data_IF_902459324987
#
_entry.id   IF_902459324987
#
_cell.length_a   1.000
_cell.length_b   1.000
_cell.length_c   1.000
_cell.angle_alpha   90.00
_cell.angle_beta   90.00
_cell.angle_gamma   90.00
#
_symmetry.space_group_name_H-M   'P 1'
#
loop_
_entity.id
_entity.type
_entity.pdbx_description
1 polymer ?
#
# COMPACT_ATOMS: atom_id res chain seq x y z
N UNK A 1 66.06 19.41 32.45
CA UNK A 1 64.58 19.52 32.39
C UNK A 1 64.59 20.24 30.93
N UNK A 2 63.44 19.46 29.89
CA UNK A 2 63.45 19.22 29.03
C UNK A 2 62.69 20.74 28.42
N UNK A 3 63.23 21.70 28.00
CA UNK A 3 62.62 23.25 27.68
C UNK A 3 61.63 22.93 26.25
N UNK A 4 60.53 23.35 26.70
CA UNK A 4 59.73 22.79 25.31
C UNK A 4 60.04 24.40 24.76
N UNK A 5 60.12 24.72 22.90
CA UNK A 5 59.85 25.66 22.52
C UNK A 5 58.95 26.48 22.46
N UNK A 6 58.69 27.83 22.37
CA UNK A 6 57.85 28.61 22.67
C UNK A 6 56.93 28.71 21.41
N UNK A 7 57.43 28.37 20.12
CA UNK A 7 56.96 28.49 18.62
C UNK A 7 55.80 26.91 18.79
N UNK A 8 56.15 25.58 19.55
CA UNK A 8 55.31 24.43 19.39
C UNK A 8 54.36 24.45 20.45
N UNK A 9 54.49 25.66 21.52
CA UNK A 9 53.63 25.78 22.31
C UNK A 9 52.75 26.49 22.20
N UNK A 10 52.75 27.68 21.27
CA UNK A 10 51.69 28.05 20.80
C UNK A 10 50.99 27.55 19.42
N UNK A 11 51.55 26.77 18.70
CA UNK A 11 51.22 26.03 17.49
C UNK A 11 49.72 24.58 17.86
N UNK A 12 50.33 24.12 19.66
CA UNK A 12 49.60 23.13 20.33
C UNK A 12 48.43 23.88 20.27
N UNK A 13 48.25 24.93 21.23
CA UNK A 13 47.31 25.92 21.58
C UNK A 13 46.38 26.18 20.28
N UNK A 14 46.41 26.34 19.72
CA UNK A 14 46.30 27.20 17.98
C UNK A 14 45.62 25.65 17.55
N UNK A 15 45.98 24.84 17.97
CA UNK A 15 44.98 23.34 17.05
C UNK A 15 43.86 23.04 18.09
N UNK A 16 43.89 23.67 19.37
CA UNK A 16 43.36 22.89 20.05
C UNK A 16 42.30 23.84 20.36
N UNK A 17 42.50 25.02 20.14
CA UNK A 17 41.43 26.06 19.95
C UNK A 17 40.36 25.78 18.86
N UNK A 18 41.49 25.80 17.34
CA UNK A 18 40.79 25.32 16.24
C UNK A 18 39.85 24.12 16.36
N UNK A 19 40.54 22.95 17.42
CA UNK A 19 39.68 21.96 17.16
C UNK A 19 38.54 22.07 18.11
N UNK A 20 38.25 22.89 19.37
CA UNK A 20 36.94 22.53 19.82
C UNK A 20 35.55 24.11 19.02
N UNK A 21 36.87 24.71 18.26
CA UNK A 21 35.79 25.60 17.30
C UNK A 21 34.94 25.04 16.53
N UNK A 22 35.83 23.58 15.25
CA UNK A 22 35.62 23.00 14.90
C UNK A 22 34.38 21.82 15.14
N UNK A 23 34.06 21.78 16.62
CA UNK A 23 33.39 20.70 17.09
C UNK A 23 32.08 21.58 18.15
N UNK A 24 32.31 22.46 18.17
CA UNK A 24 31.30 23.26 18.68
C UNK A 24 30.26 23.19 18.08
N UNK A 25 30.14 23.12 16.52
CA UNK A 25 28.31 22.64 16.17
C UNK A 25 28.12 21.56 16.33
N UNK A 26 28.43 20.09 16.82
CA UNK A 26 28.05 19.21 17.05
C UNK A 26 27.18 19.25 18.44
N UNK A 27 27.56 20.22 19.29
CA UNK A 27 26.80 20.26 20.58
C UNK A 27 25.84 21.29 21.29
N UNK A 28 25.91 21.94 20.18
CA UNK A 28 25.06 23.74 19.89
C UNK A 28 23.94 22.90 19.29
N UNK A 29 22.48 23.10 19.97
CA UNK A 29 20.79 23.00 19.20
C UNK A 29 20.86 24.03 18.46
N UNK A 30 19.99 23.63 17.30
CA UNK A 30 20.15 24.32 15.91
C UNK A 30 19.95 25.99 15.77
N UNK A 31 18.66 26.21 16.71
CA UNK A 31 18.81 27.82 16.96
C UNK A 31 19.94 28.60 17.50
N UNK A 32 20.75 27.79 18.35
CA UNK A 32 22.02 28.47 18.14
C UNK A 32 23.04 29.01 17.42
N UNK A 33 23.06 27.80 16.14
CA UNK A 33 23.62 27.28 15.10
C UNK A 33 23.45 28.47 13.80
N UNK A 34 21.86 28.77 14.24
CA UNK A 34 21.60 29.95 13.06
C UNK A 34 22.04 31.32 13.18
N UNK A 35 22.31 31.48 14.56
CA UNK A 35 22.55 33.21 15.18
C UNK A 35 23.94 33.26 14.87
N UNK A 36 25.10 31.99 14.46
CA UNK A 36 26.14 32.61 14.92
C UNK A 36 26.83 33.21 13.23
N UNK A 37 27.58 34.27 13.52
CA UNK A 37 28.17 34.87 12.14
C UNK A 37 28.94 33.94 11.46
N UNK A 38 28.55 34.27 9.98
CA UNK A 38 28.62 33.56 8.73
C UNK A 38 30.26 33.25 8.61
N UNK A 39 31.64 33.57 9.74
CA UNK A 39 32.34 32.54 9.19
C UNK A 39 32.68 31.67 10.10
N UNK A 40 31.87 31.11 11.17
CA UNK A 40 31.54 29.94 12.00
C UNK A 40 31.15 28.98 11.75
N UNK A 41 31.71 27.34 11.49
CA UNK A 41 31.19 26.75 10.97
C UNK A 41 29.81 26.07 11.67
N UNK A 42 28.71 26.18 11.00
CA UNK A 42 26.90 26.01 11.36
C UNK A 42 26.81 24.76 11.45
N UNK A 43 27.32 23.56 10.13
CA UNK A 43 27.23 22.04 9.87
C UNK A 43 27.93 21.49 10.61
N UNK A 44 26.95 20.83 11.64
CA UNK A 44 27.34 19.64 12.33
C UNK A 44 27.26 18.46 11.69
N UNK A 45 28.01 17.39 12.24
CA UNK A 45 28.50 16.42 11.27
C UNK A 45 26.47 15.69 11.21
N UNK A 46 26.48 15.30 9.57
CA UNK A 46 25.14 14.62 9.29
C UNK A 46 25.67 13.14 9.86
N UNK A 47 23.81 13.27 10.84
CA UNK A 47 23.87 11.78 11.54
C UNK A 47 23.41 10.90 10.30
N UNK A 48 24.07 9.92 10.44
CA UNK A 48 23.61 8.80 9.94
C UNK A 48 22.38 8.21 10.13
N UNK A 49 21.59 7.24 9.12
CA UNK A 49 20.12 6.49 9.33
C UNK A 49 20.40 5.99 10.61
N UNK A 50 21.32 4.71 11.51
CA UNK A 50 21.38 4.76 12.42
C UNK A 50 21.47 5.49 13.58
N UNK A 51 21.48 6.59 13.79
CA UNK A 51 22.05 7.89 14.51
C UNK A 51 20.63 8.91 14.27
N UNK A 52 20.44 9.29 13.30
CA UNK A 52 18.99 9.11 12.74
C UNK A 52 17.17 8.74 13.61
N UNK A 53 17.46 7.59 13.65
CA UNK A 53 16.28 6.84 14.37
C UNK A 53 14.94 6.66 13.75
N UNK A 54 15.10 6.08 12.46
CA UNK A 54 14.13 5.22 10.99
C UNK A 54 13.83 3.74 10.82
N UNK A 55 12.39 4.22 10.99
CA UNK A 55 12.38 2.05 10.29
C UNK A 55 11.36 2.62 9.16
N UNK A 56 11.84 1.61 8.15
CA UNK A 56 11.48 1.50 7.20
C UNK A 56 10.09 0.09 6.54
N UNK A 57 9.21 0.63 6.31
CA UNK A 57 8.33 -0.71 6.35
C UNK A 57 7.87 -0.77 4.56
N UNK A 58 8.23 -1.94 4.10
CA UNK A 58 7.72 -2.13 2.73
C UNK A 58 6.75 -3.28 2.83
N UNK A 59 5.21 -2.91 2.70
CA UNK A 59 4.47 -3.71 2.13
C UNK A 59 3.39 -4.00 0.87
N UNK A 60 3.51 -5.25 0.59
CA UNK A 60 2.73 -5.15 -0.86
C UNK A 60 1.05 -5.99 -0.27
N UNK A 61 0.68 -5.83 -1.29
CA UNK A 61 -1.29 -6.55 -1.32
C UNK A 61 -1.40 -7.55 -2.19
N UNK A 62 -1.46 -8.86 -1.46
CA UNK A 62 -1.98 -10.26 -2.36
C UNK A 62 -2.78 -10.16 -3.20
N UNK A 63 -3.00 -9.72 -4.72
CA UNK A 63 -3.95 -9.71 -5.47
C UNK A 63 -4.52 -10.79 -5.60
N UNK A 64 -3.73 -12.07 -5.69
CA UNK A 64 -3.82 -13.02 -6.31
C UNK A 64 -4.88 -13.72 -5.15
N UNK A 65 -4.63 -13.39 -3.89
CA UNK A 65 -5.97 -13.68 -2.59
C UNK A 65 -6.95 -13.07 -3.14
N UNK A 66 -6.78 -12.07 -2.71
CA UNK A 66 -8.33 -10.83 -3.16
C UNK A 66 -8.87 -11.75 -4.04
N UNK A 67 -8.49 -12.07 -5.71
CA UNK A 67 -9.15 -12.63 -6.51
C UNK A 67 -9.37 -13.93 -6.40
N UNK A 68 -8.90 -14.79 -6.18
CA UNK A 68 -9.86 -15.80 -5.06
C UNK A 68 -10.72 -15.61 -4.40
N UNK A 69 -10.67 -14.95 -3.74
CA UNK A 69 -12.08 -14.45 -2.51
C UNK A 69 -12.49 -14.17 -3.70
N UNK A 70 -12.36 -13.29 -3.96
CA UNK A 70 -14.03 -12.88 -4.66
C UNK A 70 -14.39 -13.73 -5.75
N UNK A 71 -13.75 -14.60 -6.79
CA UNK A 71 -14.54 -15.89 -7.21
C UNK A 71 -15.11 -16.83 -6.22
N UNK A 72 -14.58 -16.65 -5.23
CA UNK A 72 -15.35 -17.63 -4.22
C UNK A 72 -16.55 -17.27 -3.69
N UNK A 73 -16.67 -15.93 -3.27
CA UNK A 73 -17.58 -14.72 -2.91
C UNK A 73 -18.97 -14.80 -3.90
N UNK A 74 -18.22 -14.51 -5.45
CA UNK A 74 -19.20 -14.75 -6.50
C UNK A 74 -19.83 -16.26 -6.79
N UNK A 75 -19.02 -17.06 -6.30
CA UNK A 75 -19.92 -18.57 -5.96
C UNK A 75 -21.01 -18.71 -5.02
N UNK A 76 -21.13 -18.12 -4.08
CA UNK A 76 -21.69 -17.90 -3.14
C UNK A 76 -22.94 -17.35 -3.04
N UNK A 77 -22.75 -15.98 -3.90
CA UNK A 77 -23.55 -15.23 -4.64
C UNK A 77 -24.55 -15.90 -5.53
N UNK A 78 -24.10 -16.25 -6.49
CA UNK A 78 -24.98 -16.89 -7.55
C UNK A 78 -25.67 -18.20 -7.14
N UNK A 79 -25.30 -18.98 -5.80
CA UNK A 79 -25.79 -19.90 -5.29
C UNK A 79 -26.96 -19.55 -4.65
N UNK A 80 -26.56 -18.27 -3.86
CA UNK A 80 -28.15 -17.90 -3.52
C UNK A 80 -29.01 -17.28 -4.22
N UNK A 81 -28.57 -17.16 -5.30
CA UNK A 81 -29.32 -15.98 -6.14
C UNK A 81 -30.44 -16.75 -7.13
N UNK A 82 -29.89 -18.41 -7.09
CA UNK A 82 -30.03 -19.34 -7.66
C UNK A 82 -31.32 -20.20 -6.81
N UNK A 83 -31.22 -20.11 -6.08
CA UNK A 83 -31.36 -20.43 -4.30
C UNK A 83 -33.02 -19.86 -4.57
N UNK A 84 -32.88 -18.44 -4.05
CA UNK A 84 -33.80 -17.73 -4.34
C UNK A 84 -34.81 -17.62 -5.42
N UNK A 85 -34.52 -18.13 -6.53
CA UNK A 85 -35.13 -18.24 -7.67
C UNK A 85 -35.91 -19.54 -8.07
N UNK A 86 -35.59 -20.48 -6.93
CA UNK A 86 -35.90 -21.76 -7.13
C UNK A 86 -35.04 -22.62 -8.45
N UNK A 87 -33.85 -21.73 -8.90
CA UNK A 87 -33.54 -22.65 -9.80
C UNK A 87 -32.55 -23.50 -9.37
N UNK A 88 -33.18 -25.06 -9.09
CA UNK A 88 -32.30 -26.36 -8.70
C UNK A 88 -31.45 -27.29 -9.61
N UNK A 89 -30.40 -28.03 -9.27
CA UNK A 89 -29.51 -28.51 -10.04
C UNK A 89 -28.26 -27.71 -11.21
N UNK A 90 -28.18 -26.60 -10.91
CA UNK A 90 -27.22 -26.01 -11.48
C UNK A 90 -25.83 -26.45 -11.00
N UNK A 91 -24.97 -26.58 -11.32
CA UNK A 91 -23.35 -26.80 -11.76
C UNK A 91 -22.82 -25.47 -11.93
N UNK A 92 -22.21 -25.01 -10.31
CA UNK A 92 -21.24 -23.55 -10.41
C UNK A 92 -19.78 -23.85 -10.12
N UNK A 93 -18.79 -23.78 -10.88
CA UNK A 93 -17.58 -23.73 -11.07
C UNK A 93 -16.49 -22.63 -10.89
N UNK A 94 -15.59 -22.51 -10.27
CA UNK A 94 -14.53 -21.50 -10.53
C UNK A 94 -13.82 -21.91 -11.48
N UNK A 95 -13.84 -20.62 -12.20
CA UNK A 95 -13.28 -20.40 -14.07
C UNK A 95 -12.63 -18.82 -14.59
N UNK A 96 -11.12 -19.12 -13.55
CA UNK A 96 -9.98 -17.93 -14.29
C UNK A 96 -10.92 -17.17 -13.58
N UNK A 97 -10.97 -16.18 -13.38
CA UNK A 97 -11.60 -15.08 -12.93
C UNK A 97 -13.04 -14.64 -12.70
N UNK A 98 -13.38 -15.90 -12.70
CA UNK A 98 -14.89 -15.61 -12.52
C UNK A 98 -15.75 -17.42 -12.52
N UNK A 99 -16.48 -17.47 -12.76
CA UNK A 99 -17.48 -18.61 -12.49
C UNK A 99 -18.04 -19.01 -13.82
N UNK A 100 -18.09 -20.41 -13.85
CA UNK A 100 -18.79 -21.11 -15.53
C UNK A 100 -20.27 -21.93 -14.17
N UNK A 101 -21.13 -21.76 -15.18
CA UNK A 101 -22.55 -21.82 -14.46
C UNK A 101 -23.41 -22.61 -15.31
N UNK A 102 -23.40 -23.97 -15.23
CA UNK A 102 -24.33 -24.87 -16.40
C UNK A 102 -25.49 -24.93 -15.93
N UNK A 103 -26.52 -24.21 -16.36
CA UNK A 103 -27.95 -24.56 -15.95
C UNK A 103 -28.40 -26.03 -17.13
N UNK A 104 -29.28 -26.88 -16.02
CA UNK A 104 -30.31 -28.17 -16.80
C UNK A 104 -31.12 -27.54 -17.51
N UNK A 105 -31.85 -26.58 -17.43
CA UNK A 105 -32.17 -26.15 -18.73
C UNK A 105 -32.07 -24.79 -19.19
N UNK A 106 -31.64 -24.67 -20.96
CA UNK A 106 -31.08 -23.67 -21.68
C UNK A 106 -32.29 -22.54 -21.93
N UNK A 107 -33.42 -23.12 -21.54
CA UNK A 107 -34.69 -22.18 -21.60
C UNK A 107 -34.84 -20.96 -20.64
N UNK A 108 -33.82 -21.32 -18.94
CA UNK A 108 -33.81 -20.06 -18.23
C UNK A 108 -32.58 -19.40 -18.00
N UNK A 109 -31.08 -19.57 -18.88
CA UNK A 109 -29.87 -18.91 -19.38
C UNK A 109 -30.54 -17.83 -19.10
N UNK A 110 -31.29 -17.02 -20.31
CA UNK A 110 -31.49 -15.44 -19.97
C UNK A 110 -32.13 -15.30 -19.20
N UNK A 111 -32.90 -15.63 -18.59
CA UNK A 111 -33.86 -15.50 -17.19
C UNK A 111 -32.35 -14.82 -16.50
N UNK A 112 -31.62 -16.18 -16.05
CA UNK A 112 -30.39 -15.94 -15.43
C UNK A 112 -29.41 -15.06 -15.40
N UNK A 113 -29.05 -14.64 -16.44
CA UNK A 113 -28.17 -13.77 -17.51
C UNK A 113 -28.60 -12.05 -16.28
N UNK A 114 -30.25 -11.64 -17.26
CA UNK A 114 -30.30 -11.26 -16.50
C UNK A 114 -30.72 -10.61 -15.05
N UNK A 115 -30.65 -11.71 -14.36
CA UNK A 115 -30.77 -11.32 -12.88
C UNK A 115 -29.60 -11.39 -12.34
N UNK A 116 -28.31 -11.93 -12.80
CA UNK A 116 -26.81 -11.74 -12.30
C UNK A 116 -26.34 -10.06 -12.86
N UNK A 117 -27.02 -10.12 -14.07
CA UNK A 117 -26.68 -8.50 -14.08
C UNK A 117 -27.35 -7.67 -13.52
N UNK A 118 -28.33 -7.78 -13.38
CA UNK A 118 -29.31 -6.60 -12.13
C UNK A 118 -28.75 -6.75 -10.67
N UNK A 119 -28.98 -7.64 -10.04
CA UNK A 119 -28.44 -7.89 -8.45
C UNK A 119 -27.19 -8.06 -8.28
N UNK A 120 -25.76 -9.01 -9.10
CA UNK A 120 -24.51 -8.86 -8.84
C UNK A 120 -23.40 -8.19 -9.40
N UNK A 121 -24.30 -7.62 -10.69
CA UNK A 121 -23.21 -6.51 -10.73
C UNK A 121 -23.60 -5.57 -10.72
N UNK A 122 -22.60 -4.53 -10.18
CA UNK A 122 -21.89 -3.34 -9.39
C UNK A 122 -21.50 -2.27 -10.86
N UNK A 123 -21.29 -1.14 -10.87
CA UNK A 123 -21.00 -0.16 -11.82
C UNK A 123 -19.54 0.02 -10.92
N UNK A 124 -18.33 -0.42 -11.54
CA UNK A 124 -16.94 0.56 -10.97
C UNK A 124 -17.04 2.07 -11.23
N UNK A 125 -15.61 2.62 -10.38
CA UNK A 125 -16.13 3.84 -10.33
C UNK A 125 -16.11 4.83 -11.97
N UNK A 126 -16.02 3.79 -13.07
CA UNK A 126 -16.07 4.43 -14.38
C UNK A 126 -17.04 4.14 -15.16
N UNK A 127 -18.02 3.53 -14.47
CA UNK A 127 -19.31 3.21 -14.47
C UNK A 127 -19.73 2.21 -15.48
N UNK A 128 -18.71 1.64 -15.65
CA UNK A 128 -18.65 0.18 -16.50
C UNK A 128 -19.02 -0.59 -15.83
N UNK A 129 -19.53 -1.77 -16.11
CA UNK A 129 -20.26 -3.16 -15.47
C UNK A 129 -18.70 -3.96 -15.11
N UNK A 130 -18.96 -4.17 -13.53
CA UNK A 130 -18.07 -4.89 -12.55
C UNK A 130 -17.98 -6.33 -13.52
N UNK A 131 -18.72 -6.85 -14.08
CA UNK A 131 -19.28 -8.66 -14.33
C UNK A 131 -19.22 -8.52 -15.91
N UNK A 132 -18.50 -9.32 -16.23
CA UNK A 132 -18.60 -10.05 -17.54
C UNK A 132 -19.33 -11.24 -18.41
N UNK A 133 -20.90 -10.78 -18.77
CA UNK A 133 -21.25 -12.47 -19.18
C UNK A 133 -21.67 -13.00 -20.42
N UNK A 134 -20.65 -14.00 -20.40
CA UNK A 134 -21.29 -14.63 -21.76
C UNK A 134 -21.65 -15.48 -21.62
N UNK A 135 -22.50 -15.95 -22.52
CA UNK A 135 -23.43 -17.29 -22.58
C UNK A 135 -23.45 -17.81 -23.91
N UNK A 136 -23.08 -18.94 -24.04
CA UNK A 136 -23.42 -20.33 -24.89
C UNK A 136 -24.57 -21.51 -24.65
N UNK A 137 -25.27 -21.49 -24.86
CA UNK A 137 -26.86 -22.19 -24.99
C UNK A 137 -27.23 -22.50 -23.21
N UNK A 138 -27.10 -23.75 -22.58
CA UNK A 138 -27.11 -23.55 -20.91
C UNK A 138 -25.34 -23.16 -20.59
N UNK A 139 -24.78 -22.75 -20.61
CA UNK A 139 -23.57 -22.72 -20.24
C UNK A 139 -23.58 -20.81 -20.06
N UNK A 140 -23.45 -20.01 -19.06
CA UNK A 140 -23.39 -19.01 -18.45
C UNK A 140 -21.68 -18.44 -17.51
N UNK A 141 -20.66 -18.11 -18.62
CA UNK A 141 -19.60 -17.80 -17.58
C UNK A 141 -19.56 -16.39 -17.53
N UNK A 142 -19.44 -16.10 -16.07
CA UNK A 142 -19.57 -14.74 -15.64
C UNK A 142 -17.84 -14.64 -15.19
N UNK A 143 -17.53 -13.20 -15.61
CA UNK A 143 -16.10 -13.07 -15.06
C UNK A 143 -15.71 -11.35 -14.75
N UNK A 144 -15.14 -11.45 -13.43
CA UNK A 144 -14.77 -10.03 -13.06
C UNK A 144 -14.36 -9.04 -14.30
N UNK A 145 -14.29 -8.06 -14.97
CA UNK A 145 -13.99 -7.37 -15.65
C UNK A 145 -12.26 -6.73 -15.25
N UNK A 146 -11.41 -6.51 -16.61
CA UNK A 146 -9.63 -5.94 -15.87
C UNK A 146 -9.86 -4.95 -14.87
N UNK A 147 -10.82 -4.00 -15.29
CA UNK A 147 -11.01 -2.58 -14.58
C UNK A 147 -11.35 -3.04 -13.10
N UNK A 148 -12.53 -3.85 -12.67
CA UNK A 148 -13.11 -4.27 -11.56
C UNK A 148 -11.52 -4.73 -10.65
N UNK A 149 -10.54 -5.59 -11.20
CA UNK A 149 -10.34 -6.65 -10.76
C UNK A 149 -9.11 -5.64 -9.89
N UNK A 150 -8.86 -4.54 -11.02
CA UNK A 150 -7.63 -3.53 -10.74
C UNK A 150 -8.12 -2.17 -9.68
N UNK A 151 -9.51 -2.20 -9.59
CA UNK A 151 -10.48 -1.18 -8.38
C UNK A 151 -9.85 -1.87 -7.38
N UNK A 152 -10.52 -3.20 -7.04
CA UNK A 152 -10.10 -3.94 -5.94
C UNK A 152 -8.86 -3.46 -5.14
N UNK A 153 -7.49 -4.21 -6.12
CA UNK A 153 -6.04 -3.83 -5.78
C UNK A 153 -6.08 -2.58 -5.56
N UNK A 154 -6.56 -1.24 -6.03
CA UNK A 154 -5.79 -0.01 -5.26
C UNK A 154 -7.05 0.07 -4.46
N UNK A 155 -8.24 -0.38 -4.26
CA UNK A 155 -8.82 0.19 -2.74
C UNK A 155 -8.29 -1.06 -1.62
N UNK A 156 -7.81 -1.85 -1.70
CA UNK A 156 -7.35 -2.57 -1.08
C UNK A 156 -5.85 -2.13 -0.35
N UNK A 157 -5.10 -1.74 -1.03
CA UNK A 157 -3.89 -0.89 -1.20
C UNK A 157 -4.21 0.72 0.05
N UNK A 158 -5.62 1.19 -0.39
CA UNK A 158 -5.78 2.38 0.32
C UNK A 158 -6.13 1.88 1.70
N UNK A 159 -7.09 1.18 1.48
CA UNK A 159 -7.04 0.84 3.30
C UNK A 159 -6.43 0.21 3.89
N UNK A 160 -5.04 -0.49 3.25
CA UNK A 160 -4.05 -0.97 4.02
C UNK A 160 -3.42 0.39 4.36
N UNK A 161 -3.32 1.50 4.00
CA UNK A 161 -2.24 2.38 3.86
C UNK A 161 -3.38 3.11 5.19
N UNK A 162 -4.70 3.38 5.16
CA UNK A 162 -5.17 4.12 6.29
C UNK A 162 -5.27 3.10 7.57
N UNK A 163 -5.15 2.03 7.84
CA UNK A 163 -5.38 1.00 8.95
C UNK A 163 -3.65 1.06 9.41
N UNK A 164 -2.82 0.76 8.26
CA UNK A 164 -1.23 1.36 9.11
C UNK A 164 -1.01 2.96 9.67
N UNK A 165 -1.75 4.41 9.12
CA UNK A 165 -1.55 5.48 9.64
C UNK A 165 -1.84 5.32 10.66
N UNK A 166 -3.62 5.19 10.81
CA UNK A 166 -3.95 4.81 12.30
C UNK A 166 -3.42 4.12 13.25
N UNK A 167 -2.62 2.72 13.25
CA UNK A 167 -1.98 2.19 14.15
C UNK A 167 -0.31 3.03 14.51
N UNK A 168 -0.07 3.87 13.85
CA UNK A 168 1.32 4.47 13.91
C UNK A 168 0.93 5.70 14.60
N UNK A 169 -0.28 6.14 14.49
CA UNK A 169 -0.45 7.71 15.08
C UNK A 169 -1.25 6.97 16.65
N UNK A 170 -1.38 6.02 16.93
CA UNK A 170 -2.21 5.36 17.90
C UNK A 170 -0.97 4.80 19.18
N UNK A 171 0.04 4.73 18.26
CA UNK A 171 1.14 4.54 18.94
C UNK A 171 2.25 5.54 19.47
N UNK A 172 1.83 6.83 18.86
CA UNK A 172 1.99 8.11 19.60
C UNK A 172 3.82 8.58 18.74
N UNK A 173 4.14 7.72 17.89
CA UNK A 173 5.29 7.90 16.99
C UNK A 173 5.55 9.30 15.84
N UNK A 174 6.34 9.68 15.75
CA UNK A 174 6.38 11.16 14.92
C UNK A 174 5.82 10.61 13.11
N UNK A 175 5.50 11.51 12.66
CA UNK A 175 4.54 11.91 11.61
C UNK A 175 5.53 10.69 10.46
N UNK A 176 5.06 9.51 9.84
CA UNK A 176 5.89 8.40 9.69
C UNK A 176 5.01 8.87 7.75
N UNK A 177 6.09 9.33 7.18
CA UNK A 177 6.04 9.12 5.20
C UNK A 177 5.44 8.03 4.87
N UNK A 178 4.04 8.02 4.15
CA UNK A 178 4.14 6.65 3.56
C UNK A 178 3.29 7.21 2.22
N UNK A 179 4.07 6.12 1.20
CA UNK A 179 4.31 6.10 -0.01
C UNK A 179 3.44 5.16 -0.85
N UNK A 180 2.84 5.41 -1.77
CA UNK A 180 2.24 4.17 -2.65
C UNK A 180 3.45 3.72 -3.44
N UNK A 181 4.17 2.79 -3.79
CA UNK A 181 5.63 2.30 -4.29
C UNK A 181 4.93 1.86 -5.78
N UNK A 182 4.38 1.62 -6.83
CA UNK A 182 4.34 0.86 -8.30
C UNK A 182 2.80 0.10 -7.81
N UNK A 183 2.31 -0.44 -9.54
CA UNK A 183 1.73 -0.72 -9.81
C UNK A 183 1.80 -2.08 -10.46
N UNK A 184 1.36 -3.46 -9.67
CA UNK A 184 1.24 -4.97 -9.52
C UNK A 184 0.06 -5.20 -10.71
#
# INVERSE_FOLDING_TARGET
MMTVSRWKIIAVIAAVLLSLLFAMPNVLPQNVRDGLAGFLPKKGLNLGLDLQGGSQLLLEVDTSALRKERVTNLIEDVRRLLAEKQIVGANITAAGDGVLIVLPDASRAQEVQGLISRQLSSATRNGAPDLSIDRKGAELRVNYTSEAIREVSTNAVEQSIGIITRRVDDMGTREPQISRQGEN
#
